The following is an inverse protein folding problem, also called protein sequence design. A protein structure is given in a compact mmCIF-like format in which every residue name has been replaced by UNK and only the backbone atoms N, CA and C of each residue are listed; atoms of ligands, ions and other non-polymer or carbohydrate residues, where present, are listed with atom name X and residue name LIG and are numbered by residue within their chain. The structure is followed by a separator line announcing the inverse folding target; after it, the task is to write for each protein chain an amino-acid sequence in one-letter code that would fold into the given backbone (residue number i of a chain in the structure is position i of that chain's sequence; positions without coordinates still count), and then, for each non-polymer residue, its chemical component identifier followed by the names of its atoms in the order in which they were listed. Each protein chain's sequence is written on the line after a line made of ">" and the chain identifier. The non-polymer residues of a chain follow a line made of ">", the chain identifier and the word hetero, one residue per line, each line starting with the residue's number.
data_IF_771460813649
#
_entry.id   IF_771460813649
#
_cell.length_a   1.000
_cell.length_b   1.000
_cell.length_c   1.000
_cell.angle_alpha   90.00
_cell.angle_beta   90.00
_cell.angle_gamma   90.00
#
_symmetry.space_group_name_H-M   'P 1'
#
loop_
_entity.id
_entity.type
_entity.pdbx_description
1 polymer ?
#
# COMPACT_ATOMS: atom_id res chain seq x y z
N UNK A 1 -17.40 12.32 -19.15
CA UNK A 1 -16.81 11.28 -19.33
C UNK A 1 -15.68 10.81 -18.55
N UNK A 2 -16.18 9.57 -18.00
CA UNK A 2 -15.06 9.09 -16.52
C UNK A 2 -13.88 8.21 -17.46
N UNK A 3 -13.03 9.03 -17.89
CA UNK A 3 -11.70 8.70 -18.78
C UNK A 3 -11.26 7.23 -17.74
N UNK A 4 -11.24 6.08 -18.27
CA UNK A 4 -10.34 4.71 -17.60
C UNK A 4 -9.09 5.51 -17.46
N UNK A 5 -8.45 4.79 -16.32
CA UNK A 5 -6.99 5.41 -15.70
C UNK A 5 -6.54 4.05 -15.77
N UNK A 6 -5.32 4.18 -16.29
CA UNK A 6 -4.24 2.81 -16.03
C UNK A 6 -3.15 3.04 -14.79
N UNK A 7 -2.80 2.22 -14.56
CA UNK A 7 -2.11 2.43 -13.19
C UNK A 7 -0.43 1.47 -13.32
N UNK A 8 0.73 1.59 -12.74
CA UNK A 8 1.59 0.87 -12.96
C UNK A 8 2.21 0.39 -11.44
N UNK A 9 2.40 -0.98 -11.49
CA UNK A 9 3.44 -1.64 -10.39
C UNK A 9 4.72 -0.78 -10.33
N UNK A 10 5.09 -0.21 -9.32
CA UNK A 10 6.56 -0.36 -9.39
C UNK A 10 7.35 -1.03 -8.39
N UNK A 11 7.95 -2.04 -8.82
CA UNK A 11 8.59 -2.99 -8.11
C UNK A 11 10.33 -2.81 -8.17
N UNK A 12 10.70 -2.69 -7.09
CA UNK A 12 12.68 -1.96 -6.43
C UNK A 12 13.21 -3.06 -6.82
N UNK A 13 12.78 -4.42 -6.70
CA UNK A 13 13.41 -5.45 -6.61
C UNK A 13 14.15 -5.67 -7.93
N UNK A 14 15.60 -5.29 -7.99
CA UNK A 14 16.74 -5.36 -9.29
C UNK A 14 17.74 -4.60 -8.96
N UNK A 15 18.76 -5.00 -9.87
CA UNK A 15 20.22 -4.53 -9.78
C UNK A 15 20.39 -3.29 -10.62
N UNK A 16 19.65 -3.30 -11.26
CA UNK A 16 20.41 -2.47 -12.49
C UNK A 16 18.72 -0.89 -13.09
N UNK A 17 18.16 -1.42 -11.86
CA UNK A 17 17.17 0.23 -12.13
C UNK A 17 17.57 1.55 -12.04
N UNK A 18 16.58 2.28 -12.70
CA UNK A 18 16.95 3.60 -12.56
C UNK A 18 16.63 4.72 -11.69
N UNK A 19 17.06 5.40 -11.24
CA UNK A 19 16.79 6.34 -10.07
C UNK A 19 15.39 6.29 -9.61
N UNK A 20 15.32 6.69 -8.31
CA UNK A 20 13.75 6.63 -8.24
C UNK A 20 13.23 8.29 -8.94
N UNK A 21 13.88 9.15 -8.78
CA UNK A 21 13.67 10.40 -9.58
C UNK A 21 13.61 9.88 -11.13
N UNK A 22 14.36 9.38 -11.63
CA UNK A 22 14.11 9.06 -13.09
C UNK A 22 12.96 8.39 -13.53
N UNK A 23 12.84 7.31 -12.80
CA UNK A 23 11.63 6.57 -13.08
C UNK A 23 10.24 7.29 -12.87
N UNK A 24 10.13 8.31 -11.65
CA UNK A 24 8.81 9.03 -11.44
C UNK A 24 8.79 10.30 -12.63
N UNK A 25 9.93 10.65 -13.16
CA UNK A 25 9.79 11.82 -14.27
C UNK A 25 9.60 11.04 -15.57
N UNK A 26 10.10 9.69 -15.85
CA UNK A 26 9.61 8.37 -17.26
C UNK A 26 8.48 8.33 -16.88
N UNK A 27 7.65 7.71 -15.65
CA UNK A 27 6.20 8.00 -15.81
C UNK A 27 5.29 9.01 -16.11
N UNK A 28 5.52 10.40 -15.56
CA UNK A 28 5.17 11.78 -15.77
C UNK A 28 5.33 12.00 -17.51
N UNK A 29 6.58 11.64 -17.93
CA UNK A 29 6.26 11.44 -19.73
C UNK A 29 5.70 10.62 -20.16
N UNK A 30 5.05 9.64 -19.55
CA UNK A 30 4.43 8.23 -20.34
C UNK A 30 2.59 8.70 -19.66
N UNK A 31 2.18 9.93 -18.96
CA UNK A 31 0.91 10.09 -18.84
C UNK A 31 0.42 8.97 -17.41
N UNK A 32 1.39 8.55 -16.48
CA UNK A 32 0.90 7.67 -15.65
C UNK A 32 0.67 8.60 -14.44
N UNK A 33 -0.90 8.31 -14.20
CA UNK A 33 -1.12 8.89 -12.82
C UNK A 33 -1.04 8.38 -12.30
N UNK A 34 -1.45 7.23 -11.73
CA UNK A 34 -1.53 6.03 -10.48
C UNK A 34 -0.33 5.16 -10.15
N UNK A 35 0.20 4.93 -9.51
CA UNK A 35 1.25 4.05 -9.12
C UNK A 35 0.97 3.18 -7.86
N UNK A 36 1.08 1.76 -7.90
CA UNK A 36 1.47 1.09 -6.42
C UNK A 36 2.60 0.91 -6.07
N UNK A 37 3.32 0.98 -5.17
CA UNK A 37 4.11 1.06 -4.11
C UNK A 37 4.45 -0.33 -3.35
N UNK A 38 4.81 -1.58 -3.07
CA UNK A 38 4.77 -2.29 -2.45
C UNK A 38 5.70 -2.13 -0.72
N UNK A 39 6.35 -0.97 -0.37
CA UNK A 39 6.74 -0.47 0.52
C UNK A 39 5.86 0.84 0.74
N UNK A 40 6.97 1.44 2.14
CA UNK A 40 6.45 3.04 2.50
C UNK A 40 8.30 3.78 2.70
N UNK A 41 9.19 2.78 2.12
CA UNK A 41 10.94 3.83 1.96
C UNK A 41 10.37 5.49 1.45
N UNK A 42 11.49 5.98 2.69
CA UNK A 42 11.33 7.38 2.38
C UNK A 42 11.80 7.84 0.81
N UNK A 43 12.85 7.38 0.79
CA UNK A 43 13.59 8.01 -0.34
C UNK A 43 12.88 7.80 -2.11
N UNK A 44 12.03 6.57 -1.92
CA UNK A 44 10.61 6.50 -2.90
C UNK A 44 9.77 7.57 -2.71
N UNK A 45 9.03 7.62 -1.27
CA UNK A 45 7.82 8.61 -1.61
C UNK A 45 8.11 9.75 -2.00
N UNK A 46 9.46 10.27 -1.24
CA UNK A 46 10.37 11.69 -1.44
C UNK A 46 10.17 12.08 -3.28
N UNK A 47 10.41 11.01 -3.69
CA UNK A 47 10.96 10.76 -4.88
C UNK A 47 9.43 11.08 -5.89
N UNK A 48 8.70 10.29 -4.94
CA UNK A 48 6.88 10.83 -5.77
C UNK A 48 6.20 12.51 -5.04
N UNK A 49 6.94 12.91 -4.52
CA UNK A 49 6.81 14.28 -3.90
C UNK A 49 6.40 15.31 -4.99
N UNK A 50 5.12 16.37 -4.87
CA UNK A 50 4.76 16.62 -5.61
C UNK A 50 4.93 16.45 -7.35
N UNK A 51 4.97 15.13 -7.42
CA UNK A 51 5.00 14.64 -8.63
C UNK A 51 3.73 14.99 -9.63
N UNK A 52 2.62 14.92 -8.94
CA UNK A 52 1.34 14.70 -9.33
C UNK A 52 0.22 12.96 -9.38
N UNK A 53 1.10 12.23 -9.22
CA UNK A 53 1.13 10.68 -9.16
C UNK A 53 0.60 10.51 -7.58
N UNK A 54 -1.14 9.74 -7.40
CA UNK A 54 -1.46 9.32 -6.93
C UNK A 54 -0.87 7.20 -6.01
N UNK A 55 -0.93 7.18 -4.93
CA UNK A 55 0.19 6.60 -4.65
C UNK A 55 -0.89 4.62 -3.80
N UNK A 56 -0.89 4.27 -4.11
CA UNK A 56 -1.41 3.09 -3.34
C UNK A 56 0.14 2.25 -2.35
N UNK A 57 0.13 2.55 -1.25
CA UNK A 57 1.34 2.27 -0.61
C UNK A 57 1.00 0.80 0.16
N UNK A 58 2.10 -0.12 0.28
CA UNK A 58 2.36 -1.37 1.19
C UNK A 58 2.92 -1.38 2.53
N UNK A 59 2.29 -1.92 3.52
CA UNK A 59 2.91 -2.34 4.32
C UNK A 59 3.24 -3.69 4.29
N UNK A 60 4.61 -4.14 4.13
CA UNK A 60 4.74 -5.28 3.99
C UNK A 60 4.45 -6.86 5.15
N UNK A 61 4.45 -7.87 4.09
CA UNK A 61 4.03 -8.79 5.43
C UNK A 61 4.56 -9.00 6.95
N UNK A 62 5.76 -8.73 6.95
CA UNK A 62 7.18 -8.91 7.99
C UNK A 62 6.64 -7.70 8.74
N UNK A 63 5.88 -6.46 8.51
CA UNK A 63 5.74 -5.41 9.11
C UNK A 63 4.70 -5.39 9.50
N UNK A 64 3.57 -6.32 9.13
CA UNK A 64 2.07 -5.59 9.74
C UNK A 64 2.09 -5.76 11.32
N UNK A 65 2.89 -7.56 11.86
CA UNK A 65 2.32 -7.35 13.32
C UNK A 65 3.20 -6.73 14.20
N UNK A 66 4.17 -6.33 13.61
CA UNK A 66 5.31 -4.52 14.46
C UNK A 66 4.55 -3.45 14.46
N UNK A 67 4.42 -2.51 12.98
CA UNK A 67 3.66 -1.81 12.44
C UNK A 67 2.26 -1.43 12.70
N UNK A 68 1.57 -2.42 13.24
CA UNK A 68 0.12 -2.33 13.69
C UNK A 68 -0.12 -3.25 14.13
N UNK A 69 0.57 -3.67 15.28
CA UNK A 69 -0.18 -4.11 16.42
C UNK A 69 -0.78 -3.92 17.59
N UNK A 70 -1.31 -2.54 17.80
CA UNK A 70 -2.04 -1.74 17.99
C UNK A 70 -2.27 -0.44 17.59
N UNK A 71 -3.39 0.56 17.93
CA UNK A 71 -3.49 1.79 17.29
C UNK A 71 -2.28 2.47 17.53
N UNK A 72 -1.14 2.79 19.06
CA UNK A 72 -0.19 4.10 19.42
C UNK A 72 0.48 3.48 18.40
N UNK A 73 1.48 1.99 18.15
CA UNK A 73 1.95 1.87 16.88
C UNK A 73 1.56 2.08 15.36
N UNK A 74 -0.01 2.13 15.54
CA UNK A 74 -0.22 2.34 13.99
C UNK A 74 -0.16 3.72 14.02
N UNK A 75 -0.34 4.53 14.47
CA UNK A 75 -0.22 6.06 15.18
C UNK A 75 1.44 6.06 14.73
N UNK A 76 2.58 5.78 15.08
CA UNK A 76 3.61 5.80 14.54
C UNK A 76 3.75 5.74 13.70
N UNK A 77 3.71 4.64 12.96
CA UNK A 77 3.15 4.43 11.26
C UNK A 77 3.23 5.79 10.78
N UNK A 78 1.70 6.29 11.06
CA UNK A 78 1.41 7.11 10.20
C UNK A 78 1.84 8.84 10.50
N UNK A 79 2.49 8.94 11.58
CA UNK A 79 3.28 10.13 11.97
C UNK A 79 4.50 10.74 11.19
N UNK A 80 4.15 11.47 10.35
CA UNK A 80 5.48 11.99 9.26
C UNK A 80 6.48 12.40 10.37
N UNK A 81 7.07 12.94 11.57
CA UNK A 81 7.95 13.04 11.98
C UNK A 81 8.54 11.47 12.52
N UNK A 82 8.38 9.99 12.52
CA UNK A 82 9.01 9.41 13.00
C UNK A 82 9.63 8.70 11.97
N UNK A 83 10.87 8.07 12.18
CA UNK A 83 11.93 7.37 11.16
C UNK A 83 10.87 6.12 10.34
N UNK A 84 11.16 6.22 9.41
CA UNK A 84 10.14 4.89 8.26
C UNK A 84 8.77 5.70 8.19
N UNK A 85 7.91 6.66 8.52
CA UNK A 85 6.93 7.40 8.21
C UNK A 85 6.55 7.51 6.98
N UNK A 86 5.71 7.53 6.25
CA UNK A 86 4.80 8.46 5.30
C UNK A 86 5.14 9.60 4.87
N UNK A 87 6.10 10.81 4.50
CA UNK A 87 6.49 12.01 4.66
C UNK A 87 6.01 12.90 3.87
N UNK A 88 4.63 12.29 3.12
CA UNK A 88 3.60 12.70 2.10
C UNK A 88 2.62 12.21 1.72
N UNK A 89 1.53 12.70 2.80
CA UNK A 89 0.06 11.68 3.14
C UNK A 89 -0.53 12.73 1.59
N UNK A 90 0.09 13.69 0.78
CA UNK A 90 -0.50 14.62 -0.17
C UNK A 90 -0.91 13.92 -1.37
N UNK A 91 0.05 12.47 -1.61
CA UNK A 91 -0.41 11.87 -2.69
C UNK A 91 -0.38 10.22 -2.23
N UNK A 92 -0.75 9.82 -1.28
CA UNK A 92 -1.43 8.43 -1.01
C UNK A 92 -2.65 8.58 -0.81
N UNK A 93 -3.45 7.54 -1.42
CA UNK A 93 -4.73 7.78 -1.84
C UNK A 93 -5.47 6.35 -1.24
N UNK A 94 -4.51 5.17 -1.24
CA UNK A 94 -4.81 3.59 -0.44
C UNK A 94 -3.39 3.22 -0.02
N UNK A 95 -3.61 2.68 0.91
CA UNK A 95 -2.49 1.39 1.77
C UNK A 95 -3.14 -0.17 1.56
N UNK A 96 -2.04 -0.75 1.56
CA UNK A 96 -2.20 -2.24 1.32
C UNK A 96 -1.45 -2.75 2.55
N UNK A 97 -2.27 -3.24 3.78
CA UNK A 97 -1.94 -4.03 4.74
C UNK A 97 -1.51 -5.55 4.21
N UNK A 98 -0.25 -5.88 3.74
CA UNK A 98 -0.01 -7.01 3.53
C UNK A 98 -0.26 -7.17 1.88
N UNK A 99 0.87 -8.27 1.14
CA UNK A 99 0.19 -8.44 -0.11
C UNK A 99 0.34 -10.16 -0.12
N UNK A 100 -0.83 -10.71 -0.63
CA UNK A 100 -1.16 -12.20 -0.52
C UNK A 100 -1.28 -12.76 1.06
N UNK A 101 -1.64 -12.35 1.97
CA UNK A 101 -1.40 -12.59 3.34
C UNK A 101 -1.85 -14.45 3.65
N UNK A 102 -2.67 -14.13 2.87
CA UNK A 102 -3.27 -16.03 2.77
C UNK A 102 -2.78 -17.26 2.52
N UNK A 103 -1.92 -16.38 1.48
CA UNK A 103 -0.57 -17.85 1.05
C UNK A 103 0.58 -17.64 2.03
N UNK A 104 0.88 -17.16 3.27
CA UNK A 104 1.49 -17.28 4.58
C UNK A 104 1.16 -19.18 4.70
N UNK A 105 1.80 -19.37 4.99
CA UNK A 105 2.12 -20.64 6.47
C UNK A 105 1.68 -20.23 8.01
N UNK A 106 1.54 -18.78 8.15
CA UNK A 106 2.44 -18.37 9.25
C UNK A 106 0.75 -17.93 10.39
N UNK A 107 0.07 -18.67 10.99
CA UNK A 107 -1.43 -18.40 11.58
C UNK A 107 -1.14 -16.71 12.08
N UNK A 108 -0.26 -16.46 13.03
CA UNK A 108 -0.23 -15.30 13.48
C UNK A 108 -0.40 -14.07 12.69
N UNK A 109 0.44 -14.34 11.05
CA UNK A 109 0.25 -13.17 10.51
C UNK A 109 -1.10 -13.25 9.72
N UNK A 110 -2.11 -14.39 9.37
CA UNK A 110 -3.44 -14.49 9.12
C UNK A 110 -4.08 -13.96 9.79
N UNK A 111 -4.37 -13.96 11.28
CA UNK A 111 -4.67 -13.94 12.43
C UNK A 111 -4.64 -11.75 12.91
N UNK A 112 -3.71 -11.42 12.23
CA UNK A 112 -3.40 -10.24 12.90
C UNK A 112 -3.84 -9.24 11.60
N UNK A 113 -4.41 -9.63 10.27
CA UNK A 113 -4.59 -9.40 9.37
C UNK A 113 -5.58 -7.50 9.56
N UNK A 114 -7.00 -8.25 10.05
CA UNK A 114 -7.94 -7.54 10.57
C UNK A 114 -7.79 -6.76 11.81
N UNK A 115 -7.45 -7.18 12.45
CA UNK A 115 -6.85 -6.04 13.38
C UNK A 115 -5.99 -5.32 13.35
N UNK A 116 -5.13 -5.83 12.39
CA UNK A 116 -3.77 -4.77 11.84
C UNK A 116 -4.93 -3.36 11.10
N UNK A 117 -5.42 -3.99 9.68
CA UNK A 117 -6.28 -3.02 9.50
C UNK A 117 -7.38 -2.06 10.15
N UNK A 118 -7.86 -2.44 11.18
CA UNK A 118 -8.51 -1.81 12.40
C UNK A 118 -7.62 -0.30 13.27
N UNK A 119 -6.43 -0.92 13.49
CA UNK A 119 -6.02 -0.16 13.91
C UNK A 119 -4.96 0.97 13.30
N UNK A 120 -4.73 0.50 11.80
CA UNK A 120 -4.18 1.53 10.72
C UNK A 120 -5.42 2.36 10.40
N UNK A 121 -6.68 1.98 10.34
CA UNK A 121 -8.17 2.80 10.15
C UNK A 121 -7.67 3.79 11.37
N UNK A 122 -7.80 3.48 11.94
CA UNK A 122 -8.22 4.40 13.91
C UNK A 122 -6.83 4.71 13.57
N UNK A 123 -5.68 5.26 13.37
CA UNK A 123 -5.11 5.72 13.37
C UNK A 123 -5.00 7.18 12.33
N UNK A 124 -5.23 6.67 10.91
CA UNK A 124 -5.83 7.76 10.10
C UNK A 124 -6.51 8.71 10.42
N UNK A 125 -7.98 8.12 11.32
CA UNK A 125 -8.89 9.04 11.71
C UNK A 125 -8.51 10.13 12.84
N UNK A 126 -7.32 9.75 13.36
CA UNK A 126 -6.83 10.32 14.57
C UNK A 126 -5.56 11.32 13.72
N UNK A 127 -5.07 11.07 12.43
CA UNK A 127 -4.69 11.64 12.08
C UNK A 127 -5.21 12.77 11.15
N UNK A 128 -6.62 12.98 11.17
CA UNK A 128 -7.39 13.19 10.07
C UNK A 128 -7.21 13.46 8.35
N UNK A 129 -6.66 11.86 8.20
CA UNK A 129 -6.55 11.53 7.26
C UNK A 129 -7.24 10.35 6.61
N UNK A 130 -8.80 10.49 7.30
CA UNK A 130 -9.59 9.70 6.73
C UNK A 130 -9.93 9.15 5.05
N UNK A 131 -9.88 9.90 4.52
CA UNK A 131 -9.99 10.29 2.87
C UNK A 131 -8.79 8.79 2.08
N UNK A 132 -7.41 8.48 3.07
CA UNK A 132 -6.77 7.44 2.95
C UNK A 132 -7.60 5.73 3.13
N UNK A 133 -7.46 5.40 1.70
CA UNK A 133 -8.13 3.88 1.81
C UNK A 133 -7.22 3.04 2.44
N UNK A 134 -8.23 2.27 3.58
CA UNK A 134 -7.19 0.74 3.97
C UNK A 134 -7.82 -0.22 3.63
N UNK A 135 -7.01 -0.86 2.60
CA UNK A 135 -7.41 -1.78 2.19
C UNK A 135 -6.44 -3.15 2.09
N UNK A 136 -6.83 -4.36 1.55
CA UNK A 136 -5.39 -5.60 1.49
C UNK A 136 -5.45 -5.82 0.30
N UNK A 137 -4.32 -6.88 -0.37
CA UNK A 137 -4.27 -7.57 -1.76
C UNK A 137 -4.39 -8.98 -1.40
N UNK A 138 -5.52 -9.77 -1.76
CA UNK A 138 -5.40 -10.94 -2.07
C UNK A 138 -4.90 -11.56 -3.20
N UNK A 139 -4.49 -12.72 -3.48
CA UNK A 139 -3.90 -13.72 -4.75
C UNK A 139 -5.47 -14.21 -4.90
N UNK A 140 -5.53 -14.97 -6.26
CA UNK A 140 -6.66 -14.97 -6.59
C UNK A 140 -7.20 -16.38 -6.14
N UNK A 141 -6.42 -16.84 -5.26
CA UNK A 141 -6.50 -18.44 -4.67
C UNK A 141 -7.43 -18.35 -3.34
N UNK A 142 -7.78 -17.08 -3.21
CA UNK A 142 -8.70 -17.51 -2.10
C UNK A 142 -10.05 -17.09 -2.32
N UNK A 143 -10.43 -17.13 -3.56
CA UNK A 143 -11.49 -17.63 -4.79
C UNK A 143 -11.41 -19.18 -4.75
N UNK A 144 -12.80 -19.72 -4.48
CA UNK A 144 -13.24 -21.40 -4.84
C UNK A 144 -14.24 -21.11 -5.67
N UNK A 145 -15.02 -22.46 -6.62
CA UNK A 145 -15.95 -22.15 -7.73
C UNK A 145 -15.99 -21.10 -8.79
N UNK A 146 -14.60 -21.14 -9.48
CA UNK A 146 -14.28 -19.46 -9.91
C UNK A 146 -14.62 -19.75 -11.61
N UNK A 147 -15.18 -20.90 -11.77
CA UNK A 147 -16.24 -20.68 -13.27
C UNK A 147 -17.54 -21.10 -12.83
N UNK A 148 -19.18 -20.73 -13.42
CA UNK A 148 -18.79 -18.86 -13.97
C UNK A 148 -18.56 -18.36 -12.84
N UNK A 149 -17.80 -17.19 -13.14
CA UNK A 149 -18.03 -16.24 -12.39
C UNK A 149 -18.87 -15.97 -11.11
N UNK A 150 -20.09 -16.00 -11.21
CA UNK A 150 -21.58 -16.29 -10.65
C UNK A 150 -21.25 -17.22 -9.29
N UNK A 151 -20.35 -17.99 -9.56
CA UNK A 151 -20.29 -19.44 -8.58
C UNK A 151 -19.35 -19.15 -7.57
N UNK A 152 -18.56 -18.23 -7.99
CA UNK A 152 -16.87 -17.77 -7.19
C UNK A 152 -17.60 -18.03 -5.42
N UNK A 153 -16.80 -18.39 -4.62
CA UNK A 153 -16.62 -18.33 -3.04
C UNK A 153 -15.46 -18.10 -2.34
N UNK A 154 -15.13 -17.55 -1.19
CA UNK A 154 -13.96 -17.13 -0.43
C UNK A 154 -13.80 -18.49 0.19
#
# INVERSE_FOLDING_TARGET
>A
MAGGWTGICFGQEGSNIPTRTQVVQKFRQLGITRVRLYHTYQSTLQAFSNSGIQLTVGITNADIVKALSNVGSATSWVDPRQAGSCYVLFNIVAVTVGNEVFTSTANNLKNALLPSMKNLREALNQARNSGIKVTTAHAFDVVTNTFPPSSGQF
#
